data_IF_679365334119
#
_entry.id   IF_679365334119
#
_cell.length_a   1.000
_cell.length_b   1.000
_cell.length_c   1.000
_cell.angle_alpha   90.00
_cell.angle_beta   90.00
_cell.angle_gamma   90.00
#
_symmetry.space_group_name_H-M   'P 1'
#
loop_
_entity.id
_entity.type
_entity.pdbx_description
1 polymer ?
#
# COMPACT_ATOMS: atom_id res chain seq x y z
N UNK A 1 -12.09 0.15 -3.68
CA UNK A 1 -13.00 1.33 -2.99
C UNK A 1 -12.43 1.93 -2.47
N UNK A 2 -12.64 3.50 -2.15
CA UNK A 2 -11.41 4.55 -1.45
C UNK A 2 -13.03 4.88 -0.29
N UNK A 3 -12.49 4.24 0.99
CA UNK A 3 -13.30 5.03 2.11
C UNK A 3 -12.80 6.10 2.66
N UNK A 4 -13.49 6.89 2.30
CA UNK A 4 -13.46 8.47 2.34
C UNK A 4 -13.62 9.12 3.78
N UNK A 5 -13.51 8.38 4.79
CA UNK A 5 -14.19 9.03 6.30
C UNK A 5 -13.65 8.39 7.59
N UNK A 6 -12.26 7.74 7.26
CA UNK A 6 -11.66 7.32 8.26
C UNK A 6 -10.31 8.00 7.98
N UNK A 7 -9.41 8.35 8.82
CA UNK A 7 -8.12 8.87 8.93
C UNK A 7 -6.96 7.55 7.88
N UNK A 8 -7.51 6.89 7.49
CA UNK A 8 -6.72 5.98 6.18
C UNK A 8 -7.43 5.62 5.18
N UNK A 9 -6.63 5.34 4.09
CA UNK A 9 -6.95 5.22 3.04
C UNK A 9 -6.31 4.11 2.43
N UNK A 10 -7.16 2.76 2.13
CA UNK A 10 -6.49 1.57 1.76
C UNK A 10 -6.38 1.60 0.17
N UNK A 11 -5.36 1.29 -0.93
CA UNK A 11 -5.08 0.80 -1.80
C UNK A 11 -4.45 -0.05 -2.15
N UNK A 12 -5.78 -1.20 -3.23
CA UNK A 12 -5.72 -2.02 -3.44
C UNK A 12 -4.57 -2.27 -4.94
N UNK A 13 -3.84 -2.27 -5.14
CA UNK A 13 -2.46 -2.60 -6.34
C UNK A 13 -2.72 -1.60 -7.33
N UNK A 14 -2.90 -0.49 -6.54
CA UNK A 14 -3.28 1.34 -7.81
C UNK A 14 -2.10 1.41 -8.60
N UNK A 15 -1.32 0.86 -8.60
CA UNK A 15 -0.29 1.15 -9.74
C UNK A 15 -0.06 -0.38 -10.68
N UNK A 16 -1.28 -1.04 -11.23
CA UNK A 16 -0.73 -2.58 -11.45
C UNK A 16 -0.96 -2.01 -13.06
N UNK A 17 -1.47 -0.81 -13.11
CA UNK A 17 -1.47 -0.69 -15.07
C UNK A 17 -0.27 0.62 -15.05
N UNK A 18 0.59 1.29 -14.25
CA UNK A 18 1.19 2.29 -14.09
C UNK A 18 2.55 1.80 -14.66
N UNK A 19 3.78 2.76 -15.60
CA UNK A 19 5.03 1.66 -15.50
C UNK A 19 5.74 2.74 -13.70
N UNK A 20 6.82 2.18 -13.81
CA UNK A 20 7.52 2.45 -13.15
C UNK A 20 7.70 4.09 -12.57
N UNK A 21 7.88 4.77 -13.51
CA UNK A 21 7.35 6.33 -13.34
C UNK A 21 5.83 7.07 -13.00
N UNK A 22 5.34 6.50 -13.86
CA UNK A 22 3.94 6.31 -13.09
C UNK A 22 3.44 6.28 -11.75
N UNK A 23 3.85 4.87 -10.85
CA UNK A 23 4.08 4.56 -9.86
C UNK A 23 4.48 5.26 -8.69
N UNK A 24 5.61 5.76 -9.40
CA UNK A 24 6.52 6.78 -8.44
C UNK A 24 5.83 8.29 -8.18
N UNK A 25 4.95 8.43 -9.24
CA UNK A 25 3.89 9.72 -9.15
C UNK A 25 3.13 9.85 -8.19
N UNK A 26 2.45 8.57 -8.67
CA UNK A 26 1.33 8.25 -7.26
C UNK A 26 1.73 8.54 -6.26
N UNK A 27 2.78 7.96 -5.97
CA UNK A 27 2.90 7.61 -4.72
C UNK A 27 3.22 8.81 -3.73
N UNK A 28 4.23 9.57 -4.66
CA UNK A 28 4.42 11.11 -4.26
C UNK A 28 3.21 12.24 -4.54
N UNK A 29 2.53 11.73 -5.15
CA UNK A 29 1.18 12.58 -4.81
C UNK A 29 0.20 11.96 -4.33
N UNK A 30 -0.20 10.77 -3.42
CA UNK A 30 -0.35 10.32 -2.17
C UNK A 30 0.22 11.50 -1.00
N UNK A 31 1.22 11.14 -0.92
CA UNK A 31 2.41 11.90 0.20
C UNK A 31 2.08 13.10 -0.11
N UNK A 32 1.66 14.32 -1.22
CA UNK A 32 1.17 15.40 -0.71
C UNK A 32 0.14 15.79 -0.58
N UNK A 33 -0.66 15.37 -0.91
CA UNK A 33 -2.25 15.06 -1.23
C UNK A 33 -3.56 14.73 0.16
N UNK A 34 -2.53 13.88 0.62
CA UNK A 34 -3.06 13.08 2.32
C UNK A 34 -2.00 13.27 3.30
N UNK A 35 -1.50 14.20 4.12
CA UNK A 35 -0.45 14.42 4.88
C UNK A 35 -0.91 14.30 6.07
N UNK A 36 -2.12 14.26 6.51
CA UNK A 36 -2.92 13.89 7.66
C UNK A 36 -3.44 12.29 7.77
N UNK A 37 -3.11 11.76 6.56
CA UNK A 37 -3.93 10.50 6.50
C UNK A 37 -3.28 9.23 6.74
N UNK A 38 -3.07 7.73 7.08
CA UNK A 38 -2.32 6.87 6.79
C UNK A 38 -2.72 6.04 5.63
N UNK A 39 -1.93 5.87 4.45
CA UNK A 39 -2.12 5.20 3.47
C UNK A 39 -1.43 3.47 3.64
N UNK A 40 -2.37 2.96 3.24
CA UNK A 40 -2.03 1.58 3.41
C UNK A 40 -2.26 0.78 2.25
N UNK A 41 -1.32 0.59 1.28
CA UNK A 41 -0.66 -0.05 0.20
C UNK A 41 -0.93 -1.17 0.16
N UNK A 42 -1.66 -2.23 -0.67
CA UNK A 42 -1.42 -3.21 -0.98
C UNK A 42 -0.60 -3.49 -2.25
N UNK A 43 0.35 -4.18 -2.59
CA UNK A 43 1.38 -4.32 -3.55
C UNK A 43 1.95 -5.77 -3.79
N UNK A 44 1.99 -6.25 -4.71
CA UNK A 44 2.98 -7.42 -4.85
C UNK A 44 4.41 -7.37 -5.48
N UNK A 45 4.71 -5.93 -6.04
CA UNK A 45 5.74 -5.35 -6.19
C UNK A 45 6.79 -4.91 -5.03
N UNK A 46 8.15 -5.43 -4.71
CA UNK A 46 8.67 -4.69 -3.92
C UNK A 46 9.36 -3.86 -3.89
N UNK A 47 9.66 -2.96 -5.62
CA UNK A 47 10.39 -2.10 -5.64
C UNK A 47 9.41 -0.48 -5.09
N UNK A 48 7.94 -0.91 -5.14
CA UNK A 48 7.53 0.03 -4.35
C UNK A 48 6.70 -0.05 -2.81
N UNK A 49 6.97 -1.35 -2.71
CA UNK A 49 6.63 -1.17 -0.88
C UNK A 49 8.25 -0.41 -0.52
N UNK A 50 9.26 -0.34 -1.08
CA UNK A 50 10.71 -0.13 -1.08
C UNK A 50 10.25 1.24 -0.24
N UNK A 51 9.47 2.08 -1.19
CA UNK A 51 9.40 3.55 -1.04
C UNK A 51 7.97 3.77 -0.26
N UNK A 52 7.15 2.64 0.53
CA UNK A 52 6.57 2.97 1.49
C UNK A 52 7.47 3.66 3.00
N UNK A 53 6.67 3.72 4.25
CA UNK A 53 7.29 4.26 5.04
C UNK A 53 7.59 3.10 6.27
N UNK A 54 6.87 1.99 6.06
CA UNK A 54 6.85 0.43 6.36
C UNK A 54 6.21 -0.50 5.59
N UNK A 55 6.69 -1.49 5.30
CA UNK A 55 6.19 -2.81 4.90
C UNK A 55 6.11 -3.59 6.01
N UNK A 56 5.16 -4.62 5.60
CA UNK A 56 4.31 -5.34 6.00
C UNK A 56 4.38 -6.91 5.34
N UNK A 57 5.31 -7.77 5.21
CA UNK A 57 4.88 -9.28 4.20
C UNK A 57 3.99 -9.92 5.12
N UNK A 58 2.44 -9.66 4.16
CA UNK A 58 1.60 -10.83 4.53
C UNK A 58 1.66 -12.27 3.99
N UNK A 59 2.10 -13.02 5.21
CA UNK A 59 2.37 -14.46 5.60
C UNK A 59 1.01 -15.23 5.55
N UNK A 60 0.22 -16.64 5.32
CA UNK A 60 -0.94 -17.26 5.53
C UNK A 60 0.05 -17.75 7.10
N UNK A 61 -1.00 -17.45 7.89
CA UNK A 61 -1.15 -17.96 9.68
C UNK A 61 -0.27 -19.13 9.51
N UNK A 62 0.83 -19.76 9.78
CA UNK A 62 0.96 -20.99 9.96
C UNK A 62 0.40 -21.18 11.47
N UNK A 63 -1.20 -21.84 11.52
CA UNK A 63 -1.48 -22.05 12.57
C UNK A 63 -2.14 -23.27 12.30
N UNK A 64 -1.65 -24.39 12.64
CA UNK A 64 -2.59 -25.50 13.13
C UNK A 64 -1.09 -26.59 14.49
N UNK A 65 -1.30 -25.62 15.20
CA UNK A 65 -1.37 -26.66 15.93
C UNK A 65 -2.23 -26.78 17.06
N UNK A 66 -2.45 -28.51 16.39
CA UNK A 66 -3.14 -29.37 17.14
C UNK A 66 -3.02 -30.65 16.69
N UNK A 67 -1.94 -30.69 18.21
CA UNK A 67 -1.49 -32.70 18.35
C UNK A 67 -1.00 -32.13 19.53
#
# INVERSE_FOLDING_TARGET
ALLTRSGVVLLDEPTAHLDAEGARSLLADLRRGLPDTAVLLVTHDQDEAALCDGVMALGARTGAERG
#
